data_IF_376714181455
#
_entry.id   IF_376714181455
#
_cell.length_a   1.000
_cell.length_b   1.000
_cell.length_c   1.000
_cell.angle_alpha   90.00
_cell.angle_beta   90.00
_cell.angle_gamma   90.00
#
_symmetry.space_group_name_H-M   'P 1'
#
loop_
_entity.id
_entity.type
_entity.pdbx_description
1 polymer ?
#
# COMPACT_ATOMS: atom_id res chain seq x y z
N UNK A 1 5.93 7.17 -75.91
CA UNK A 1 5.38 6.63 -75.12
C UNK A 1 5.64 6.41 -73.34
N UNK A 2 5.47 7.47 -72.92
CA UNK A 2 5.93 8.08 -71.13
C UNK A 2 4.80 7.16 -70.73
N UNK A 3 5.46 5.36 -69.73
CA UNK A 3 4.49 5.07 -68.82
C UNK A 3 4.68 5.45 -67.67
N UNK A 4 3.45 5.85 -66.78
CA UNK A 4 3.46 6.84 -65.83
C UNK A 4 3.05 5.56 -64.87
N UNK A 5 4.41 5.18 -63.80
CA UNK A 5 4.23 4.01 -62.82
C UNK A 5 3.33 5.04 -61.52
N UNK A 6 1.96 4.55 -61.64
CA UNK A 6 1.69 5.48 -60.21
C UNK A 6 1.78 4.14 -58.83
N UNK A 7 2.74 5.08 -58.13
CA UNK A 7 3.33 4.28 -56.74
C UNK A 7 2.17 4.56 -55.57
N UNK A 8 0.97 3.25 -55.35
CA UNK A 8 -0.15 3.66 -54.28
C UNK A 8 0.71 3.64 -53.21
N UNK A 9 0.81 4.67 -52.31
CA UNK A 9 0.97 4.63 -50.82
C UNK A 9 0.43 4.21 -49.86
N UNK A 10 0.34 2.93 -49.97
CA UNK A 10 -0.40 2.25 -48.76
C UNK A 10 0.12 2.75 -47.37
N UNK A 11 -0.82 3.79 -46.63
CA UNK A 11 -0.82 4.33 -45.19
C UNK A 11 -1.56 3.04 -44.15
N UNK A 12 -0.43 2.99 -43.59
CA UNK A 12 -0.53 1.72 -42.50
C UNK A 12 -1.13 2.02 -41.25
N UNK A 13 -2.35 2.13 -41.05
CA UNK A 13 -2.49 3.24 -39.72
C UNK A 13 -2.87 2.09 -38.71
N UNK A 14 -1.83 2.52 -37.88
CA UNK A 14 -1.72 1.64 -36.71
C UNK A 14 -2.53 1.93 -35.56
N UNK A 15 -3.02 0.97 -35.33
CA UNK A 15 -4.26 1.27 -33.75
C UNK A 15 -3.35 1.69 -32.86
N UNK A 16 -3.54 3.08 -32.73
CA UNK A 16 -2.52 3.41 -31.20
C UNK A 16 -3.44 2.72 -30.00
N UNK A 17 -3.83 1.83 -29.22
CA UNK A 17 -4.03 1.18 -28.33
C UNK A 17 -3.96 2.41 -27.29
N UNK A 18 -4.66 2.76 -27.14
CA UNK A 18 -4.67 4.84 -25.83
C UNK A 18 -5.23 3.11 -24.79
N UNK A 19 -4.20 2.99 -23.85
CA UNK A 19 -5.38 2.01 -22.60
C UNK A 19 -5.74 3.52 -21.97
N UNK A 20 -7.03 3.13 -22.18
CA UNK A 20 -8.45 3.95 -21.10
C UNK A 20 -8.03 3.87 -20.02
N UNK A 21 -8.13 4.87 -19.50
CA UNK A 21 -7.99 4.97 -17.52
C UNK A 21 -9.27 4.23 -16.69
N UNK A 22 -8.80 2.82 -16.10
CA UNK A 22 -10.66 2.39 -16.05
C UNK A 22 -10.82 3.43 -14.85
N UNK A 23 -11.67 4.29 -15.46
CA UNK A 23 -12.58 5.11 -14.73
C UNK A 23 -13.44 4.71 -13.11
N UNK A 24 -13.73 3.47 -13.88
CA UNK A 24 -14.90 3.00 -12.03
C UNK A 24 -13.89 2.69 -11.77
N UNK A 25 -12.42 2.10 -11.69
CA UNK A 25 -11.40 1.57 -10.74
C UNK A 25 -11.12 2.82 -9.95
N UNK A 26 -10.55 3.91 -10.90
CA UNK A 26 -10.06 5.18 -10.23
C UNK A 26 -11.44 5.83 -9.36
N UNK A 27 -12.69 6.24 -9.72
CA UNK A 27 -14.29 6.38 -9.04
C UNK A 27 -13.64 6.08 -7.33
N UNK A 28 -13.71 4.40 -7.49
CA UNK A 28 -14.05 3.74 -6.19
C UNK A 28 -12.67 3.83 -5.29
N UNK A 29 -11.53 3.64 -5.56
CA UNK A 29 -10.13 4.25 -4.78
C UNK A 29 -10.66 6.04 -4.64
N UNK A 30 -11.03 6.51 -5.47
CA UNK A 30 -11.13 8.06 -4.75
C UNK A 30 -12.26 8.09 -3.31
N UNK A 31 -13.19 7.15 -3.57
CA UNK A 31 -13.80 7.04 -2.74
C UNK A 31 -13.75 6.16 -1.19
N UNK A 32 -13.04 5.18 -1.69
CA UNK A 32 -11.94 4.78 -0.66
C UNK A 32 -11.13 5.61 -0.02
N UNK A 33 -10.23 6.40 -0.91
CA UNK A 33 -9.81 7.07 0.29
C UNK A 33 -10.19 8.50 0.82
N UNK A 34 -11.21 8.97 0.04
CA UNK A 34 -12.45 9.86 0.58
C UNK A 34 -12.76 9.64 1.91
N UNK A 35 -13.01 8.28 2.23
CA UNK A 35 -13.91 7.72 3.13
C UNK A 35 -12.69 7.55 4.05
N UNK A 36 -11.36 6.93 3.91
CA UNK A 36 -10.39 6.53 4.99
C UNK A 36 -9.76 8.28 6.21
N UNK A 37 -9.84 9.39 5.14
CA UNK A 37 -9.33 10.40 5.39
C UNK A 37 -10.98 11.02 6.69
N UNK A 38 -11.74 10.90 5.83
CA UNK A 38 -12.85 11.28 6.75
C UNK A 38 -12.64 10.95 8.36
N UNK A 39 -12.06 9.38 8.52
CA UNK A 39 -11.88 9.19 10.07
C UNK A 39 -11.02 9.92 11.00
N UNK A 40 -11.12 10.19 12.17
CA UNK A 40 -10.38 10.74 13.06
C UNK A 40 -8.97 10.03 13.42
N UNK A 41 -9.29 8.59 13.65
CA UNK A 41 -8.34 7.72 13.96
C UNK A 41 -8.85 6.45 12.86
N UNK A 42 -7.81 5.20 12.99
CA UNK A 42 -8.29 4.30 12.26
C UNK A 42 -7.36 3.18 13.10
N UNK A 43 -7.94 1.77 13.54
CA UNK A 43 -7.16 0.54 14.37
C UNK A 43 -7.64 -0.54 12.94
N UNK A 44 -6.40 -1.27 12.69
CA UNK A 44 -6.50 -2.07 11.76
C UNK A 44 -5.54 -3.46 12.56
N UNK A 45 -5.96 -4.60 12.91
CA UNK A 45 -5.02 -5.79 13.29
C UNK A 45 -5.27 -6.56 11.75
N UNK A 46 -4.68 -7.23 11.27
CA UNK A 46 -4.05 -7.67 9.78
C UNK A 46 -2.99 -9.26 10.64
N UNK A 47 -3.53 -9.97 9.27
CA UNK A 47 -2.27 -11.18 9.04
C UNK A 47 -1.38 -10.56 8.21
N UNK A 48 -0.29 -11.17 8.10
CA UNK A 48 0.73 -10.86 6.98
C UNK A 48 1.29 -12.11 6.70
N UNK A 49 1.31 -12.65 5.25
CA UNK A 49 1.97 -13.82 4.51
C UNK A 49 2.67 -13.37 3.73
N UNK A 50 4.24 -13.66 4.27
CA UNK A 50 5.04 -13.48 2.90
C UNK A 50 5.36 -15.10 2.49
N UNK A 51 5.04 -14.75 0.74
CA UNK A 51 5.39 -16.23 0.26
C UNK A 51 6.34 -15.77 -0.97
N UNK A 52 7.43 -16.86 -1.03
CA UNK A 52 7.89 -17.13 -2.45
C UNK A 52 8.04 -18.69 -3.00
N UNK A 53 7.75 -19.03 -3.53
CA UNK A 53 7.02 -19.98 -3.71
C UNK A 53 8.49 -20.67 -4.45
N UNK A 54 9.42 -20.52 -5.06
CA UNK A 54 11.23 -20.92 -5.85
C UNK A 54 12.01 -21.15 -4.70
N UNK A 55 12.11 -20.41 -3.52
CA UNK A 55 12.29 -20.28 -2.55
C UNK A 55 11.65 -21.06 -1.42
N UNK A 56 10.24 -22.10 -1.41
CA UNK A 56 9.45 -22.68 -0.48
C UNK A 56 9.21 -21.82 0.90
N UNK A 57 9.49 -20.74 0.40
CA UNK A 57 9.12 -19.73 1.99
C UNK A 57 7.61 -19.47 1.85
N UNK A 58 6.87 -19.84 3.16
CA UNK A 58 5.23 -19.45 3.59
C UNK A 58 5.79 -19.01 4.96
N UNK A 59 5.68 -18.01 5.21
CA UNK A 59 5.49 -17.50 6.77
C UNK A 59 4.34 -16.37 6.78
N UNK A 60 3.74 -16.39 7.92
CA UNK A 60 2.41 -16.32 8.33
C UNK A 60 2.93 -15.23 9.85
N UNK A 61 2.48 -13.70 9.96
CA UNK A 61 2.45 -13.27 11.22
C UNK A 61 1.68 -12.77 11.43
N UNK A 62 1.14 -11.92 12.44
CA UNK A 62 -0.05 -10.81 12.57
C UNK A 62 0.77 -9.21 12.90
N UNK A 63 -0.03 -8.47 13.09
CA UNK A 63 0.27 -6.84 13.66
C UNK A 63 -0.84 -6.21 13.92
N UNK A 64 -0.57 -5.02 14.26
CA UNK A 64 -1.80 -3.98 14.18
C UNK A 64 -1.24 -2.61 13.50
N UNK A 65 -1.80 -2.10 13.35
CA UNK A 65 -2.00 -0.63 12.61
C UNK A 65 -2.27 0.05 13.24
N UNK A 66 -1.81 1.58 13.59
CA UNK A 66 -2.59 2.70 14.34
C UNK A 66 -2.29 3.71 13.60
N UNK A 67 -3.23 4.98 12.36
CA UNK A 67 -3.20 5.91 11.87
C UNK A 67 -3.93 7.06 12.89
N UNK A 68 -3.78 8.25 12.90
CA UNK A 68 -4.55 9.42 12.71
C UNK A 68 -4.09 10.56 12.00
N UNK A 69 -4.09 10.86 10.60
CA UNK A 69 -3.67 11.70 10.07
C UNK A 69 -2.95 10.78 8.94
N UNK A 70 -1.21 11.67 9.21
CA UNK A 70 0.19 11.45 8.96
C UNK A 70 0.66 10.63 10.01
N UNK A 71 0.38 10.51 10.93
CA UNK A 71 0.90 9.97 12.02
C UNK A 71 0.59 8.20 12.11
N UNK A 72 1.36 7.41 13.10
CA UNK A 72 1.38 6.07 12.64
C UNK A 72 1.86 5.76 13.80
N UNK A 73 1.43 4.21 14.27
CA UNK A 73 2.19 3.45 14.98
C UNK A 73 1.94 1.70 14.49
N UNK A 74 2.90 1.31 13.97
CA UNK A 74 2.74 -0.30 13.20
C UNK A 74 3.43 -1.15 14.45
N UNK A 75 3.33 -2.18 14.53
CA UNK A 75 3.31 -3.13 15.65
C UNK A 75 2.66 -4.78 14.40
N UNK A 76 4.23 -4.80 13.61
CA UNK A 76 4.30 -6.48 13.01
C UNK A 76 5.81 -6.67 13.57
N UNK A 77 6.08 -8.05 13.22
CA UNK A 77 7.01 -9.12 12.96
C UNK A 77 8.34 -8.96 13.86
N UNK A 78 7.73 -8.55 15.37
CA UNK A 78 9.37 -8.24 16.03
C UNK A 78 9.71 -6.94 16.03
N UNK A 79 8.94 -5.76 15.60
CA UNK A 79 9.63 -4.55 15.22
C UNK A 79 7.81 -3.73 15.64
N UNK A 80 8.42 -2.48 15.79
CA UNK A 80 7.29 -1.44 16.32
C UNK A 80 7.75 0.13 15.20
N UNK A 81 7.32 0.39 14.27
CA UNK A 81 7.07 1.57 13.68
C UNK A 81 6.48 2.34 14.28
N UNK A 82 6.83 3.93 14.79
CA UNK A 82 6.37 4.76 15.35
C UNK A 82 6.09 5.95 14.81
N UNK A 83 5.13 6.73 14.27
CA UNK A 83 6.04 8.38 13.23
C UNK A 83 4.62 9.38 13.84
N UNK A 84 5.67 10.34 14.50
CA UNK A 84 4.60 11.32 15.06
C UNK A 84 4.05 12.34 13.58
N UNK A 85 4.47 12.33 12.28
CA UNK A 85 4.29 13.06 11.21
C UNK A 85 5.57 13.54 10.39
N UNK A 86 6.63 13.51 11.53
CA UNK A 86 8.03 14.38 11.26
C UNK A 86 9.13 13.35 11.35
N UNK A 87 8.85 12.50 12.51
CA UNK A 87 10.38 11.13 12.83
C UNK A 87 9.99 10.24 12.81
N UNK A 88 10.63 9.22 12.74
CA UNK A 88 9.99 7.94 12.70
C UNK A 88 10.86 7.19 13.57
N UNK A 89 10.71 6.01 14.41
CA UNK A 89 10.80 5.92 15.31
C UNK A 89 10.80 3.87 15.29
N UNK A 90 12.22 3.56 14.64
CA UNK A 90 11.49 1.97 14.33
C UNK A 90 12.31 0.86 15.57
N UNK A 91 11.95 0.29 16.61
CA UNK A 91 12.95 -0.45 17.65
C UNK A 91 12.41 -1.84 17.00
N UNK A 92 13.69 -2.40 17.36
CA UNK A 92 13.61 -3.34 16.44
C UNK A 92 13.80 -4.60 18.51
N UNK A 93 12.89 -5.20 18.20
CA UNK A 93 12.77 -5.97 19.64
C UNK A 93 13.92 -7.10 20.09
N UNK A 94 14.82 -7.74 19.09
CA UNK A 94 15.56 -8.49 19.01
C UNK A 94 16.69 -7.97 19.70
N UNK A 95 17.43 -7.01 19.01
CA UNK A 95 18.23 -6.09 19.16
C UNK A 95 18.34 -4.98 20.36
N UNK A 96 17.21 -4.80 20.81
CA UNK A 96 16.52 -3.80 21.68
C UNK A 96 17.16 -2.67 21.28
N UNK A 97 17.11 -1.87 20.27
CA UNK A 97 17.71 -1.04 19.65
C UNK A 97 16.65 -0.13 19.02
N UNK A 98 16.57 1.42 19.26
CA UNK A 98 15.66 1.96 18.32
C UNK A 98 16.34 2.89 17.23
N UNK A 99 15.82 2.69 16.18
CA UNK A 99 16.82 3.77 14.99
C UNK A 99 15.63 4.63 15.11
N UNK A 100 15.96 5.86 15.00
CA UNK A 100 15.62 7.40 14.36
C UNK A 100 15.62 7.87 13.25
N UNK A 101 14.59 8.39 12.44
CA UNK A 101 15.08 8.57 11.11
C UNK A 101 13.98 9.84 10.92
N UNK A 102 13.98 10.97 9.78
CA UNK A 102 13.10 11.83 9.47
C UNK A 102 12.27 11.45 8.21
N UNK A 103 11.08 11.72 8.48
CA UNK A 103 10.09 11.44 7.69
C UNK A 103 10.16 12.16 6.64
N UNK A 104 11.23 11.54 5.49
CA UNK A 104 11.48 12.03 4.31
C UNK A 104 10.09 12.14 3.23
N UNK A 105 9.42 13.35 3.20
CA UNK A 105 8.76 13.33 2.56
C UNK A 105 8.55 13.51 1.25
N UNK A 106 9.63 13.73 0.58
CA UNK A 106 10.59 12.92 -1.22
C UNK A 106 10.75 11.94 -1.37
N UNK A 107 10.74 10.65 -0.37
CA UNK A 107 10.72 9.33 -0.73
C UNK A 107 9.41 9.10 -0.83
N UNK A 108 9.12 8.35 -2.28
CA UNK A 108 8.17 7.68 -2.66
C UNK A 108 7.64 6.18 -1.43
N UNK A 109 7.88 6.12 -0.46
CA UNK A 109 7.96 5.01 0.07
C UNK A 109 6.33 5.09 0.65
N UNK A 110 6.05 3.52 0.52
CA UNK A 110 4.85 3.02 0.89
C UNK A 110 4.08 3.37 2.22
N UNK A 111 4.12 4.90 2.81
CA UNK A 111 3.72 4.67 4.36
C UNK A 111 2.47 3.94 4.21
N UNK A 112 2.49 3.40 6.16
CA UNK A 112 0.76 2.79 6.13
C UNK A 112 -0.87 3.86 5.57
N UNK A 113 -0.08 5.32 6.09
CA UNK A 113 -1.12 6.17 5.61
C UNK A 113 -1.03 6.12 4.32
N UNK A 114 -0.16 6.13 3.64
CA UNK A 114 -0.28 6.40 1.83
C UNK A 114 -0.92 4.93 1.41
N UNK A 115 -0.73 3.99 1.89
CA UNK A 115 -1.25 2.46 1.35
C UNK A 115 -2.89 2.81 1.47
N UNK A 116 -3.40 3.53 2.17
CA UNK A 116 -4.58 3.40 2.61
C UNK A 116 -5.58 4.35 1.92
N UNK A 117 -4.79 5.84 1.31
CA UNK A 117 -5.34 6.93 1.21
C UNK A 117 -4.47 7.55 -0.12
N UNK A 118 -4.00 6.61 -1.05
CA UNK A 118 -3.14 7.52 -1.92
C UNK A 118 -2.91 6.52 -2.94
N UNK A 119 -3.81 6.55 -3.81
CA UNK A 119 -4.03 5.73 -5.00
C UNK A 119 -3.97 5.83 -6.53
N UNK A 120 -4.41 7.53 -6.85
CA UNK A 120 -4.82 7.40 -8.27
C UNK A 120 -3.06 8.01 -8.42
N UNK A 121 -2.84 9.16 -7.97
CA UNK A 121 -1.49 9.93 -8.54
C UNK A 121 -0.39 9.24 -9.25
N UNK A 122 -0.30 7.87 -8.39
CA UNK A 122 0.94 6.97 -8.80
C UNK A 122 0.77 5.92 -9.29
N UNK A 123 -0.49 5.38 -9.93
CA UNK A 123 -0.55 4.21 -10.39
C UNK A 123 -1.59 3.92 -11.35
N UNK A 124 -1.34 2.98 -12.04
CA UNK A 124 -1.87 2.75 -12.84
C UNK A 124 -3.50 1.53 -12.57
N UNK A 125 -4.42 1.80 -12.75
CA UNK A 125 -5.13 1.29 -11.47
C UNK A 125 -6.60 0.38 -12.73
N UNK A 126 -6.81 -0.62 -12.04
CA UNK A 126 -7.94 -1.61 -13.32
C UNK A 126 -8.30 -2.54 -12.68
N UNK A 127 -9.81 -2.75 -12.69
CA UNK A 127 -10.89 -3.77 -11.86
C UNK A 127 -10.19 -4.78 -12.41
N UNK A 128 -10.14 -5.76 -11.93
CA UNK A 128 -9.67 -7.26 -12.38
C UNK A 128 -11.21 -7.87 -12.43
N UNK A 129 -11.36 -8.55 -13.24
CA UNK A 129 -12.84 -9.32 -13.03
C UNK A 129 -12.81 -10.58 -12.62
N UNK A 130 -12.63 -10.29 -11.18
CA UNK A 130 -12.15 -11.36 -10.33
C UNK A 130 -14.42 -12.94 -10.79
N UNK A 131 -13.58 -13.79 -11.27
CA UNK A 131 -15.04 -15.03 -11.30
C UNK A 131 -14.52 -15.40 -9.79
N UNK A 132 -13.82 -15.65 -9.00
CA UNK A 132 -13.67 -16.11 -8.12
C UNK A 132 -14.18 -15.22 -6.48
N UNK A 133 -14.57 -14.06 -6.76
CA UNK A 133 -15.13 -13.11 -5.97
C UNK A 133 -16.29 -14.15 -5.08
N UNK A 134 -16.24 -14.23 -3.72
CA UNK A 134 -17.25 -15.39 -2.81
C UNK A 134 -18.34 -14.29 -2.87
N UNK A 135 -17.88 -12.96 -2.55
CA UNK A 135 -18.50 -11.98 -1.85
C UNK A 135 -18.85 -10.57 -3.38
N UNK A 136 -20.43 -10.44 -3.33
CA UNK A 136 -20.72 -9.33 -4.69
C UNK A 136 -20.37 -8.41 -4.11
N UNK A 137 -20.06 -8.08 -2.44
CA UNK A 137 -19.59 -6.74 -2.15
C UNK A 137 -18.08 -6.63 -2.47
N UNK A 138 -17.47 -7.38 -3.06
CA UNK A 138 -16.10 -6.90 -2.74
C UNK A 138 -15.88 -6.81 -4.59
N UNK A 139 -14.89 -6.05 -4.57
CA UNK A 139 -13.99 -5.44 -5.54
C UNK A 139 -12.64 -5.69 -6.11
N UNK A 140 -11.99 -6.30 -6.90
CA UNK A 140 -10.07 -6.47 -7.03
C UNK A 140 -10.04 -5.43 -8.00
N UNK A 141 -8.80 -4.75 -7.59
CA UNK A 141 -8.27 -4.00 -8.44
C UNK A 141 -7.05 -3.77 -8.15
N UNK A 142 -6.57 -3.97 -9.74
CA UNK A 142 -5.31 -3.71 -10.00
C UNK A 142 -4.49 -2.51 -9.74
N UNK A 143 -3.38 -2.43 -9.47
CA UNK A 143 -2.47 -1.16 -8.86
C UNK A 143 -0.75 -1.67 -9.91
N UNK A 144 -0.87 -0.82 -11.04
CA UNK A 144 0.49 -0.57 -11.78
C UNK A 144 0.97 0.63 -10.98
N UNK A 145 2.84 0.43 -10.95
CA UNK A 145 3.11 2.27 -10.47
C UNK A 145 3.19 2.70 -11.26
N UNK A 146 3.05 3.66 -11.88
CA UNK A 146 4.15 4.82 -12.73
C UNK A 146 5.51 5.02 -13.00
N UNK A 147 5.86 4.59 -11.98
CA UNK A 147 6.76 4.68 -11.72
C UNK A 147 8.28 3.38 -11.21
N UNK A 148 9.26 3.23 -11.81
CA UNK A 148 9.68 2.15 -11.01
C UNK A 148 9.96 2.07 -9.69
N UNK A 149 9.40 1.41 -8.94
CA UNK A 149 9.14 1.07 -7.46
C UNK A 149 9.84 -0.39 -6.95
N UNK A 150 10.00 -0.71 -5.50
CA UNK A 150 10.82 -2.24 -5.40
C UNK A 150 9.54 -3.55 -5.65
N UNK A 151 8.46 -2.64 -6.28
CA UNK A 151 7.45 -3.90 -6.51
C UNK A 151 6.98 -3.42 -7.59
N UNK A 152 6.28 -4.61 -8.31
CA UNK A 152 5.60 -4.63 -9.56
C UNK A 152 4.48 -3.93 -9.84
N UNK A 153 3.87 -4.54 -9.00
CA UNK A 153 2.14 -4.36 -9.23
C UNK A 153 1.67 -4.72 -7.66
N UNK A 154 0.45 -3.95 -7.56
CA UNK A 154 -0.40 -3.99 -6.20
C UNK A 154 -1.58 -4.95 -6.39
N UNK A 155 -2.75 -5.90 -5.64
CA UNK A 155 -3.75 -5.77 -5.81
C UNK A 155 -4.43 -5.90 -4.27
N UNK A 156 -5.47 -4.70 -4.62
CA UNK A 156 -6.04 -4.60 -3.70
C UNK A 156 -7.59 -5.10 -3.50
N UNK A 157 -8.39 -5.54 -2.37
CA UNK A 157 -9.76 -6.21 -2.16
C UNK A 157 -10.51 -5.44 -1.84
N UNK A 158 -11.22 -4.66 -2.01
CA UNK A 158 -12.17 -3.39 -1.56
C UNK A 158 -13.61 -3.84 -1.08
N UNK A 159 -13.87 -3.52 -0.25
CA UNK A 159 -15.11 -4.12 0.44
C UNK A 159 -16.19 -2.33 -0.52
N UNK A 160 -16.75 -2.21 -1.59
CA UNK A 160 -17.17 -1.52 -2.57
C UNK A 160 -18.51 -0.62 -1.53
N UNK A 161 -19.44 -1.51 -0.68
CA UNK A 161 -20.12 -0.83 0.26
C UNK A 161 -19.67 -0.03 1.05
N UNK A 162 -18.57 -0.70 2.19
CA UNK A 162 -18.05 0.33 3.38
C UNK A 162 -17.11 1.19 2.81
N UNK A 163 -16.55 1.29 1.58
CA UNK A 163 -15.77 1.44 0.75
C UNK A 163 -13.98 1.56 1.34
N UNK A 164 -13.62 0.75 2.07
CA UNK A 164 -12.78 -0.07 3.10
C UNK A 164 -12.05 -0.88 2.16
N UNK A 165 -10.70 -0.96 2.01
CA UNK A 165 -9.69 -1.87 1.99
C UNK A 165 -9.92 -3.20 3.09
N UNK A 166 -10.41 -4.21 2.14
CA UNK A 166 -10.23 -5.94 3.06
C UNK A 166 -8.95 -6.61 3.10
N UNK A 167 -7.96 -6.35 1.93
CA UNK A 167 -7.02 -6.95 1.86
C UNK A 167 -5.94 -5.95 0.88
N UNK A 168 -4.60 -6.49 0.70
CA UNK A 168 -3.96 -5.97 -0.67
C UNK A 168 -2.42 -6.88 -0.31
N UNK A 169 -2.06 -7.34 -1.47
CA UNK A 169 -1.24 -7.66 -2.04
C UNK A 169 0.04 -7.18 -3.10
N UNK A 170 1.34 -7.31 -2.54
CA UNK A 170 2.42 -6.68 -3.43
C UNK A 170 2.93 -8.11 -3.64
N UNK A 171 3.75 -7.49 -4.86
CA UNK A 171 4.36 -8.46 -6.08
C UNK A 171 5.94 -7.94 -6.04
N UNK A 172 6.89 -8.47 -5.60
CA UNK A 172 8.04 -7.90 -5.68
C UNK A 172 9.00 -8.10 -6.91
N UNK A 173 10.21 -7.61 -6.79
CA UNK A 173 10.88 -8.28 -8.10
C UNK A 173 11.65 -9.34 -7.84
N UNK A 174 11.92 -10.17 -7.02
CA UNK A 174 12.41 -11.25 -6.52
C UNK A 174 11.54 -12.40 -6.20
N UNK A 175 10.33 -12.12 -6.74
CA UNK A 175 8.85 -12.96 -6.96
C UNK A 175 8.41 -13.22 -5.58
N UNK A 176 8.78 -12.58 -4.50
CA UNK A 176 7.95 -12.84 -2.95
C UNK A 176 6.40 -11.86 -3.48
N UNK A 177 6.10 -12.44 -2.83
CA UNK A 177 4.49 -11.94 -2.44
C UNK A 177 3.95 -11.41 -0.78
N UNK A 178 3.63 -10.56 -0.46
CA UNK A 178 3.53 -9.76 0.87
C UNK A 178 2.16 -9.55 0.59
N UNK A 179 1.38 -10.34 1.16
CA UNK A 179 -0.24 -10.30 1.00
C UNK A 179 -1.03 -10.00 2.77
N UNK A 180 -1.25 -8.84 2.27
CA UNK A 180 -2.02 -8.15 4.15
C UNK A 180 -3.21 -8.33 4.27
N UNK A 181 -4.09 -9.07 5.40
CA UNK A 181 -5.66 -9.03 5.61
C UNK A 181 -5.71 -8.88 6.54
N UNK A 182 -6.84 -7.50 6.59
CA UNK A 182 -7.52 -7.09 7.50
C UNK A 182 -8.52 -7.95 8.53
N UNK A 183 -8.12 -8.24 9.80
CA UNK A 183 -9.20 -9.04 10.15
C UNK A 183 -9.65 -8.51 11.45
N UNK A 184 -9.66 -6.89 11.87
CA UNK A 184 -10.26 -5.94 12.78
C UNK A 184 -10.20 -4.82 11.77
N UNK A 185 -10.85 -4.36 11.67
CA UNK A 185 -11.04 -2.32 11.47
C UNK A 185 -12.04 -1.85 12.74
N UNK A 186 -11.63 -0.92 12.88
CA UNK A 186 -11.80 0.27 13.97
C UNK A 186 -11.77 1.96 13.46
N UNK A 187 -12.62 2.74 13.79
CA UNK A 187 -12.44 4.00 13.62
C UNK A 187 -12.69 5.26 14.79
N UNK A 188 -12.59 6.27 14.62
CA UNK A 188 -12.65 6.99 15.58
C UNK A 188 -12.33 6.86 16.86
N UNK A 189 -11.05 6.27 17.32
CA UNK A 189 -10.99 5.18 18.53
C UNK A 189 -10.55 7.10 19.28
N UNK A 190 -10.51 6.69 20.66
CA UNK A 190 -9.69 8.46 21.35
C UNK A 190 -8.16 7.47 21.44
N UNK A 191 -7.67 8.63 20.70
CA UNK A 191 -6.13 8.49 20.39
C UNK A 191 -5.48 9.74 20.71
N UNK A 192 -4.55 9.45 21.10
CA UNK A 192 -3.90 10.88 22.01
C UNK A 192 -2.26 11.05 20.89
N UNK A 193 -1.63 11.70 21.43
CA UNK A 193 -0.18 12.30 20.05
C UNK A 193 0.51 11.51 21.42
N UNK A 194 0.68 11.17 22.56
CA UNK A 194 1.29 10.35 22.91
C UNK A 194 1.22 8.74 22.51
N UNK A 195 0.34 8.75 21.49
CA UNK A 195 0.56 6.96 21.03
C UNK A 195 1.40 6.52 19.94
N UNK A 196 1.87 7.91 19.39
CA UNK A 196 2.45 8.33 18.16
C UNK A 196 3.81 9.09 18.56
N UNK A 197 4.08 8.52 19.62
CA UNK A 197 5.46 8.85 19.93
C UNK A 197 6.52 7.65 20.85
N UNK A 198 7.56 7.49 20.98
CA UNK A 198 8.41 6.64 21.41
C UNK A 198 8.66 7.08 22.85
N UNK A 199 8.43 6.51 23.86
CA UNK A 199 8.77 6.63 25.23
C UNK A 199 9.63 5.70 25.57
N UNK A 200 10.88 6.41 25.21
CA UNK A 200 12.20 5.55 26.19
C UNK A 200 12.16 5.05 27.06
N UNK A 201 11.11 5.34 28.36
CA UNK A 201 11.49 4.80 29.46
C UNK A 201 10.61 3.62 29.49
N UNK A 202 9.84 3.49 28.37
CA UNK A 202 9.31 1.63 28.36
C UNK A 202 10.02 0.80 27.83
N UNK A 203 11.31 0.88 27.60
CA UNK A 203 12.55 -0.12 26.98
C UNK A 203 13.26 0.39 27.94
N UNK A 204 13.75 -0.50 29.49
CA UNK A 204 14.76 -0.23 30.25
C UNK A 204 16.09 -0.80 29.26
N UNK A 205 17.01 -0.19 29.20
CA UNK A 205 18.39 -0.61 28.18
C UNK A 205 18.29 -0.47 26.78
N UNK A 206 17.53 0.34 26.43
CA UNK A 206 17.41 0.03 24.87
C UNK A 206 18.36 0.75 24.61
N UNK A 207 19.06 0.46 23.34
CA UNK A 207 20.33 1.33 22.43
C UNK A 207 19.62 2.20 21.30
N UNK A 208 19.90 3.58 21.88
CA UNK A 208 19.16 4.27 20.71
C UNK A 208 20.16 4.76 19.46
N UNK A 209 19.91 4.74 18.21
CA UNK A 209 20.72 5.00 16.84
C UNK A 209 20.03 6.26 16.35
N UNK A 210 20.35 7.49 16.61
CA UNK A 210 20.24 8.18 15.43
C UNK A 210 20.65 8.49 14.01
N UNK A 211 19.94 8.68 13.48
CA UNK A 211 20.59 8.61 11.89
C UNK A 211 20.15 9.74 10.55
N UNK A 212 19.88 10.85 12.04
CA UNK A 212 18.89 12.29 11.10
C UNK A 212 19.81 13.21 10.55
#
# INVERSE_FOLDING_TARGET
MKSISFVLLMMMVLPVFSQTKDTKAITLLDEVSAKTKSYKSIRADFSYTMENKQAKINEVKTGTLTLSGDKYRLKAVGQEVICDGKIIWTYLKESNEVQINDLDNKDESLTPSKLLSSYNASYKSKILKDRSATDPNEVTVELIPNVIKNFTKAILVVDKIKKQVKSFMLYDKSGNTFTYMITKYQTDLPITAADFTFDKSKFPGVEVIDMR
#
